data_IF_975381805065
#
_entry.id   IF_975381805065
#
_cell.length_a   1.000
_cell.length_b   1.000
_cell.length_c   1.000
_cell.angle_alpha   90.00
_cell.angle_beta   90.00
_cell.angle_gamma   90.00
#
_symmetry.space_group_name_H-M   'P 1'
#
loop_
_entity.id
_entity.type
_entity.pdbx_description
1 polymer ?
#
# COMPACT_ATOMS: atom_id res chain seq x y z
N UNK A 1 15.54 -9.05 21.25
CA UNK A 1 17.31 -7.99 20.92
C UNK A 1 16.41 -6.61 20.32
N UNK A 2 17.47 -5.66 21.24
CA UNK A 2 17.09 -4.22 21.60
C UNK A 2 18.10 -4.56 20.11
N UNK A 3 17.51 -3.49 18.81
CA UNK A 3 18.15 -2.82 17.83
C UNK A 3 18.67 -1.52 18.67
N UNK A 4 20.02 -1.91 18.07
CA UNK A 4 20.84 -0.70 18.25
C UNK A 4 20.55 0.89 16.86
N UNK A 5 20.33 1.29 17.75
CA UNK A 5 19.78 2.82 16.69
C UNK A 5 21.21 3.15 16.50
N UNK A 6 21.46 3.62 15.21
CA UNK A 6 22.78 4.59 15.02
C UNK A 6 22.35 5.98 15.14
N UNK A 7 23.35 6.72 15.63
CA UNK A 7 22.99 8.01 15.08
C UNK A 7 23.34 8.64 13.77
N UNK A 8 22.76 9.87 13.56
CA UNK A 8 22.60 10.36 12.10
C UNK A 8 23.94 10.17 11.44
N UNK A 9 24.57 11.03 12.41
CA UNK A 9 26.30 11.02 12.05
C UNK A 9 27.36 9.84 11.91
N UNK A 10 26.79 8.28 12.63
CA UNK A 10 27.09 7.62 12.17
C UNK A 10 26.63 6.55 10.85
N UNK A 11 25.66 7.00 10.44
CA UNK A 11 24.95 6.87 9.41
C UNK A 11 25.99 7.75 8.13
N UNK A 12 25.81 8.88 8.07
CA UNK A 12 26.18 9.64 6.94
C UNK A 12 27.62 9.56 6.96
N UNK A 13 28.49 9.20 8.12
CA UNK A 13 29.56 8.50 8.10
C UNK A 13 30.12 6.86 7.08
N UNK A 14 29.04 6.50 7.35
CA UNK A 14 28.71 5.10 6.81
C UNK A 14 28.72 5.48 5.56
N UNK A 15 27.40 6.33 5.37
CA UNK A 15 27.23 6.48 3.18
C UNK A 15 28.58 6.76 3.04
N UNK A 16 29.07 8.26 3.39
CA UNK A 16 29.89 8.48 2.36
C UNK A 16 31.40 7.63 2.69
N UNK A 17 31.27 5.97 3.58
CA UNK A 17 32.46 5.43 2.93
C UNK A 17 32.58 4.50 2.50
N UNK A 18 31.18 4.57 1.34
CA UNK A 18 30.65 3.37 1.14
C UNK A 18 31.43 3.67 -0.57
N UNK A 19 32.65 2.69 -1.20
CA UNK A 19 33.14 3.26 -2.45
C UNK A 19 32.24 2.66 -3.77
N UNK A 20 31.21 1.48 -3.26
CA UNK A 20 30.11 1.34 -4.03
C UNK A 20 29.53 1.86 -4.57
N UNK A 21 28.93 3.14 -3.96
CA UNK A 21 27.92 4.20 -3.98
C UNK A 21 28.40 5.47 -3.50
N UNK A 22 29.51 5.86 -4.76
CA UNK A 22 29.53 7.31 -4.31
C UNK A 22 28.80 8.38 -4.67
N UNK A 23 28.88 9.33 -4.36
CA UNK A 23 27.92 10.67 -4.35
C UNK A 23 27.80 11.06 -6.05
N UNK A 24 26.68 11.07 -6.45
CA UNK A 24 26.63 12.05 -8.29
C UNK A 24 27.41 13.48 -8.03
N UNK A 25 28.15 13.18 -9.26
CA UNK A 25 28.66 14.71 -9.29
C UNK A 25 27.44 15.36 -10.30
N UNK A 26 27.37 17.05 -10.23
CA UNK A 26 26.84 17.89 -10.75
C UNK A 26 26.97 17.37 -12.44
N UNK A 27 27.67 16.89 -12.80
CA UNK A 27 28.04 16.26 -14.29
C UNK A 27 27.40 15.29 -14.82
N UNK A 28 27.25 14.11 -13.65
CA UNK A 28 26.76 12.89 -14.05
C UNK A 28 24.89 13.45 -14.08
N UNK A 29 24.75 14.15 -12.97
CA UNK A 29 23.10 14.66 -13.18
C UNK A 29 22.73 15.40 -14.19
N UNK A 30 23.34 16.09 -14.68
CA UNK A 30 23.21 16.82 -15.89
C UNK A 30 22.67 15.81 -17.25
N UNK A 31 23.50 14.54 -17.19
CA UNK A 31 23.27 13.80 -18.13
C UNK A 31 22.00 12.58 -17.65
N UNK A 32 21.52 13.08 -17.02
CA UNK A 32 19.78 12.27 -16.59
C UNK A 32 18.63 12.31 -17.34
N UNK A 33 18.36 11.22 -17.27
CA UNK A 33 16.99 11.14 -18.32
C UNK A 33 16.13 10.73 -18.24
N UNK A 34 14.91 10.93 -18.10
CA UNK A 34 13.37 10.67 -18.11
C UNK A 34 13.72 8.95 -17.82
N UNK A 35 13.04 8.16 -16.21
CA UNK A 35 13.47 6.74 -16.76
C UNK A 35 12.60 6.30 -17.73
N UNK A 36 11.57 7.07 -18.52
CA UNK A 36 10.60 5.97 -19.77
C UNK A 36 11.57 6.42 -21.03
N UNK A 37 12.28 7.14 -21.11
CA UNK A 37 13.53 7.37 -22.38
C UNK A 37 14.92 6.50 -21.97
N UNK A 38 14.77 6.06 -20.78
CA UNK A 38 16.51 5.46 -20.62
C UNK A 38 16.09 3.50 -20.34
N UNK A 39 15.09 3.60 -19.74
CA UNK A 39 14.14 2.49 -20.13
C UNK A 39 13.00 2.24 -20.21
N UNK A 40 12.77 2.37 -22.15
CA UNK A 40 11.26 2.22 -22.62
C UNK A 40 11.17 1.14 -22.79
N UNK A 41 11.24 -0.57 -22.69
CA UNK A 41 10.42 -1.42 -22.98
C UNK A 41 10.04 -1.73 -21.18
N UNK A 42 10.81 -1.59 -20.20
CA UNK A 42 10.86 -1.80 -18.77
C UNK A 42 9.45 -0.67 -18.51
N UNK A 43 9.44 0.76 -19.10
CA UNK A 43 8.44 1.78 -18.89
C UNK A 43 7.24 1.11 -19.47
N UNK A 44 7.40 0.58 -20.63
CA UNK A 44 6.40 -0.15 -21.44
C UNK A 44 5.44 -1.54 -20.36
N UNK A 45 6.30 -2.35 -19.85
CA UNK A 45 6.42 -3.44 -19.64
C UNK A 45 5.23 -2.97 -18.22
N UNK A 46 5.61 -2.14 -17.41
CA UNK A 46 5.16 -1.51 -16.18
C UNK A 46 3.63 -1.28 -16.19
N UNK A 47 3.75 0.05 -17.46
CA UNK A 47 2.33 0.46 -17.66
C UNK A 47 1.42 -0.45 -17.85
N UNK A 48 1.70 -1.60 -18.57
CA UNK A 48 0.82 -2.95 -18.60
C UNK A 48 0.50 -3.53 -17.15
N UNK A 49 1.53 -3.43 -16.44
CA UNK A 49 1.09 -4.26 -15.58
C UNK A 49 1.14 -3.24 -13.86
N UNK A 50 0.52 -2.20 -14.72
CA UNK A 50 0.09 -1.25 -13.70
C UNK A 50 -1.83 -1.33 -12.99
N UNK A 51 -1.98 -2.37 -14.16
CA UNK A 51 -3.54 -2.45 -13.49
C UNK A 51 -3.98 -3.16 -12.01
N UNK A 52 -3.92 -2.30 -11.51
CA UNK A 52 -3.97 -2.24 -9.98
C UNK A 52 -5.35 -3.66 -9.83
N UNK A 53 -5.17 -4.69 -8.35
CA UNK A 53 -6.29 -5.26 -8.48
C UNK A 53 -7.59 -5.20 -9.46
N UNK A 54 -7.76 -6.63 -10.25
CA UNK A 54 -9.15 -6.35 -11.24
C UNK A 54 -9.76 -5.57 -10.26
N UNK A 55 -10.50 -4.47 -11.62
CA UNK A 55 -11.83 -3.68 -10.97
C UNK A 55 -13.06 -5.01 -10.58
N UNK A 56 -13.63 -5.14 -9.63
CA UNK A 56 -14.96 -5.83 -9.03
C UNK A 56 -15.82 -5.07 -9.91
N UNK A 57 -16.54 -5.87 -10.44
CA UNK A 57 -18.16 -5.10 -11.06
C UNK A 57 -18.97 -4.41 -10.43
N UNK A 58 -19.04 -5.41 -8.94
CA UNK A 58 -19.99 -4.90 -8.56
C UNK A 58 -19.49 -4.56 -6.93
N UNK A 59 -18.30 -3.81 -6.53
CA UNK A 59 -18.18 -3.29 -5.48
C UNK A 59 -18.88 -2.75 -4.22
N UNK A 60 -18.45 -3.49 -2.92
CA UNK A 60 -19.15 -3.03 -2.09
C UNK A 60 -19.20 -1.44 -1.64
N UNK A 61 -20.52 -1.12 -1.28
CA UNK A 61 -20.52 0.26 -1.22
C UNK A 61 -20.16 1.22 -0.13
N UNK A 62 -19.72 2.04 0.59
CA UNK A 62 -19.64 1.92 1.80
C UNK A 62 -20.29 3.10 2.02
N UNK A 63 -21.67 3.17 3.57
CA UNK A 63 -22.35 3.68 3.74
C UNK A 63 -22.19 4.29 4.96
N UNK A 64 -22.57 5.13 5.72
CA UNK A 64 -22.08 5.68 6.97
C UNK A 64 -23.91 5.36 7.38
N UNK A 65 -24.01 4.77 8.70
CA UNK A 65 -25.44 3.71 9.32
C UNK A 65 -25.24 4.16 10.74
N UNK A 66 -26.60 4.12 11.04
CA UNK A 66 -26.08 4.20 12.64
C UNK A 66 -26.96 2.97 12.96
N UNK A 67 -26.64 1.83 13.70
CA UNK A 67 -27.12 0.85 14.51
C UNK A 67 -27.39 1.17 15.77
N UNK A 68 -28.18 0.00 16.52
CA UNK A 68 -28.49 -0.07 18.11
C UNK A 68 -27.13 -0.62 18.52
N UNK A 69 -26.70 -0.27 19.50
CA UNK A 69 -25.28 -0.61 19.99
C UNK A 69 -25.21 -2.62 20.81
N UNK A 70 -26.37 -3.04 20.79
CA UNK A 70 -26.53 -4.28 21.23
C UNK A 70 -26.62 -5.16 20.20
N UNK A 71 -26.88 -5.16 18.86
CA UNK A 71 -26.84 -5.24 17.36
C UNK A 71 -25.11 -5.52 17.11
N UNK A 72 -24.60 -4.36 17.30
CA UNK A 72 -23.22 -4.19 16.70
C UNK A 72 -22.32 -4.69 17.44
N UNK A 73 -22.72 -4.87 18.83
CA UNK A 73 -22.04 -5.85 19.98
C UNK A 73 -22.05 -7.62 19.62
N UNK A 74 -23.44 -7.77 19.32
CA UNK A 74 -23.85 -9.09 19.07
C UNK A 74 -22.97 -9.77 17.30
N UNK A 75 -22.50 -8.76 16.59
CA UNK A 75 -21.65 -9.25 15.98
C UNK A 75 -20.38 -8.81 15.81
N UNK A 76 -19.63 -8.25 16.76
CA UNK A 76 -18.59 -7.96 17.16
C UNK A 76 -18.08 -9.15 18.05
N UNK A 77 -18.62 -9.71 18.47
CA UNK A 77 -18.72 -11.06 19.53
C UNK A 77 -18.24 -11.64 19.10
N UNK A 78 -18.62 -12.10 17.51
CA UNK A 78 -18.77 -13.68 16.24
C UNK A 78 -17.12 -13.21 16.43
N UNK A 79 -16.26 -12.54 16.56
CA UNK A 79 -14.38 -12.49 16.03
C UNK A 79 -14.57 -11.50 14.72
N UNK A 80 -13.07 -12.17 14.33
CA UNK A 80 -13.23 -11.80 12.88
C UNK A 80 -13.99 -11.76 11.57
N UNK A 81 -14.25 -11.59 10.98
CA UNK A 81 -15.27 -11.21 9.48
C UNK A 81 -17.00 -10.99 10.40
N UNK A 82 -16.63 -10.71 11.46
CA UNK A 82 -18.44 -9.81 12.00
C UNK A 82 -18.88 -9.19 10.80
N UNK A 83 -18.21 -8.09 10.37
CA UNK A 83 -18.76 -7.18 9.52
C UNK A 83 -19.46 -7.89 8.15
N UNK A 84 -18.82 -9.58 7.82
CA UNK A 84 -18.87 -10.06 6.58
C UNK A 84 -20.59 -10.90 6.99
N UNK A 85 -20.48 -11.37 8.14
CA UNK A 85 -21.75 -11.98 8.77
C UNK A 85 -22.48 -11.25 8.77
N UNK A 86 -22.66 -9.53 9.19
CA UNK A 86 -23.61 -8.62 9.51
C UNK A 86 -24.30 -8.35 7.88
N UNK A 87 -23.10 -7.97 6.87
CA UNK A 87 -23.45 -7.91 5.67
C UNK A 87 -24.58 -8.96 4.78
N UNK A 88 -24.10 -10.25 5.05
CA UNK A 88 -25.16 -11.64 5.41
C UNK A 88 -26.52 -11.13 5.74
N UNK A 89 -26.42 -11.26 6.80
CA UNK A 89 -27.91 -11.06 7.54
C UNK A 89 -28.56 -9.88 6.98
N UNK A 90 -28.12 -8.72 6.35
CA UNK A 90 -28.61 -7.72 5.60
C UNK A 90 -28.92 -8.14 4.21
N UNK A 91 -28.52 -9.19 3.41
CA UNK A 91 -29.02 -9.84 2.36
C UNK A 91 -30.12 -10.39 2.55
N UNK A 92 -29.75 -11.48 3.49
CA UNK A 92 -31.00 -11.93 3.76
C UNK A 92 -32.23 -11.25 3.92
N UNK A 93 -32.08 -10.91 4.66
CA UNK A 93 -33.31 -9.74 5.61
C UNK A 93 -33.73 -8.46 3.95
N UNK A 94 -32.93 -8.67 3.27
CA UNK A 94 -33.95 -7.79 2.14
C UNK A 94 -33.79 -9.20 0.60
N UNK A 95 -33.99 -10.35 1.26
CA UNK A 95 -34.45 -10.61 -0.16
C UNK A 95 -33.12 -11.30 -1.11
N UNK A 96 -31.96 -11.24 -0.65
CA UNK A 96 -30.46 -10.75 -1.65
C UNK A 96 -29.38 -12.29 -1.46
#
# INVERSE_FOLDING_TARGET
MSKTHLTEDQIQRMIASDPDAPEATAAQLAQARPFTEAFPALSDALRRNMGGRPKVENPKVAVSLRLDQDVVARFKASGPGWQTRMNRALREAAGL
#
